data_IF_130307068470
#
_entry.id   IF_130307068470
#
_cell.length_a   1.000
_cell.length_b   1.000
_cell.length_c   1.000
_cell.angle_alpha   90.00
_cell.angle_beta   90.00
_cell.angle_gamma   90.00
#
_symmetry.space_group_name_H-M   'P 1'
#
loop_
_entity.id
_entity.type
_entity.pdbx_description
1 polymer ?
#
# COMPACT_ATOMS: atom_id res chain seq x y z
N UNK A 1 -8.50 -21.13 0.31
CA UNK A 1 -9.30 -20.83 -1.20
C UNK A 1 -10.85 -21.09 -0.97
N UNK A 2 -11.32 -20.28 -0.80
CA UNK A 2 -12.99 -20.94 -0.77
C UNK A 2 -13.20 -20.93 -1.91
N UNK A 3 -13.31 -22.49 -2.57
CA UNK A 3 -13.92 -22.89 -3.41
C UNK A 3 -15.35 -22.97 -3.95
N UNK A 4 -16.18 -22.02 -2.89
CA UNK A 4 -17.30 -22.23 -2.93
C UNK A 4 -17.54 -20.25 -3.75
N UNK A 5 -17.01 -19.52 -3.76
CA UNK A 5 -16.94 -18.15 -4.37
C UNK A 5 -16.45 -17.90 -5.60
N UNK A 6 -15.64 -19.09 -6.25
CA UNK A 6 -14.91 -18.61 -7.39
C UNK A 6 -13.82 -18.21 -7.49
N UNK A 7 -13.05 -17.81 -6.32
CA UNK A 7 -11.07 -17.39 -6.48
C UNK A 7 -11.75 -15.93 -5.85
N UNK A 8 -9.96 -15.56 -5.43
CA UNK A 8 -10.11 -14.10 -5.51
C UNK A 8 -9.29 -13.63 -5.91
N UNK A 9 -9.99 -12.28 -6.87
CA UNK A 9 -9.59 -11.67 -7.63
C UNK A 9 -8.04 -10.96 -7.12
N UNK A 10 -7.95 -10.36 -6.06
CA UNK A 10 -6.75 -9.62 -5.52
C UNK A 10 -5.81 -10.41 -5.48
N UNK A 11 -6.01 -11.69 -4.19
CA UNK A 11 -4.96 -12.71 -3.85
C UNK A 11 -4.56 -13.64 -5.36
N UNK A 12 -5.06 -13.64 -6.47
CA UNK A 12 -4.68 -14.14 -7.95
C UNK A 12 -3.79 -12.97 -8.37
N UNK A 13 -3.91 -11.89 -8.19
CA UNK A 13 -3.54 -10.88 -9.13
C UNK A 13 -1.87 -11.03 -8.23
N UNK A 14 -1.64 -10.88 -7.09
CA UNK A 14 -0.91 -10.83 -6.25
C UNK A 14 -0.04 -12.26 -6.03
N UNK A 15 -0.50 -13.02 -6.17
CA UNK A 15 0.08 -14.74 -6.33
C UNK A 15 0.84 -14.91 -8.08
N UNK A 16 -0.25 -13.82 -8.42
CA UNK A 16 0.33 -13.95 -10.46
C UNK A 16 1.56 -12.91 -10.58
N UNK A 17 1.59 -12.12 -9.86
CA UNK A 17 2.61 -10.95 -9.95
C UNK A 17 4.16 -11.65 -9.26
N UNK A 18 3.85 -12.16 -7.63
CA UNK A 18 5.25 -12.91 -7.71
C UNK A 18 5.81 -13.56 -7.87
N UNK A 19 4.93 -14.87 -8.68
CA UNK A 19 5.20 -16.11 -9.54
C UNK A 19 5.89 -15.41 -10.27
N UNK A 20 5.69 -14.11 -11.41
CA UNK A 20 6.83 -14.05 -12.28
C UNK A 20 7.54 -12.81 -11.49
N UNK A 21 7.79 -12.62 -10.88
CA UNK A 21 8.86 -11.66 -10.34
C UNK A 21 10.07 -12.69 -9.41
N UNK A 22 9.60 -13.48 -8.67
CA UNK A 22 10.49 -14.21 -8.88
C UNK A 22 11.55 -15.02 -9.50
N UNK A 23 10.80 -15.30 -11.00
CA UNK A 23 11.15 -15.99 -11.99
C UNK A 23 11.62 -17.55 -11.96
N UNK A 24 10.72 -17.72 -10.90
CA UNK A 24 10.28 -19.33 -11.10
C UNK A 24 9.18 -20.13 -11.94
N UNK A 25 8.27 -18.94 -12.38
CA UNK A 25 8.09 -19.52 -14.13
C UNK A 25 7.46 -18.35 -14.97
N UNK A 26 7.09 -18.79 -15.70
CA UNK A 26 7.03 -18.05 -17.22
C UNK A 26 5.51 -17.23 -17.62
N UNK A 27 5.06 -16.63 -18.21
CA UNK A 27 4.44 -16.34 -18.65
C UNK A 27 3.38 -17.76 -19.39
N UNK A 28 3.89 -18.17 -20.03
CA UNK A 28 3.05 -19.32 -20.71
C UNK A 28 3.23 -20.38 -19.76
N UNK A 29 3.56 -20.72 -18.24
CA UNK A 29 2.82 -21.95 -18.10
C UNK A 29 1.68 -21.98 -17.67
N UNK A 30 0.85 -22.90 -17.40
CA UNK A 30 -0.73 -23.20 -17.50
C UNK A 30 -1.16 -22.68 -16.48
N UNK A 31 -0.77 -22.64 -14.99
CA UNK A 31 -1.27 -21.99 -14.00
C UNK A 31 -1.30 -20.52 -14.19
N UNK A 32 -0.36 -19.79 -14.81
CA UNK A 32 -0.74 -18.16 -14.85
C UNK A 32 -1.48 -18.55 -16.01
N UNK A 33 -1.58 -18.84 -17.16
CA UNK A 33 -2.56 -18.59 -18.30
C UNK A 33 -3.84 -18.84 -17.82
N UNK A 34 -3.95 -20.18 -16.73
CA UNK A 34 -5.57 -19.49 -16.22
C UNK A 34 -6.03 -18.98 -15.25
N UNK A 35 -4.83 -18.22 -14.47
CA UNK A 35 -4.90 -17.35 -13.68
C UNK A 35 -5.56 -16.06 -14.46
N UNK A 36 -4.70 -15.69 -15.47
CA UNK A 36 -4.61 -14.38 -16.30
C UNK A 36 -6.31 -14.61 -17.16
N UNK A 37 -6.57 -15.94 -17.56
CA UNK A 37 -8.39 -15.41 -18.04
C UNK A 37 -8.97 -15.67 -16.78
N UNK A 38 -8.94 -15.74 -15.41
CA UNK A 38 -9.93 -15.62 -14.30
C UNK A 38 -9.59 -14.58 -14.04
N UNK A 39 -8.72 -13.47 -14.07
CA UNK A 39 -8.41 -11.91 -13.89
C UNK A 39 -9.00 -11.25 -14.90
N UNK A 40 -9.15 -11.84 -16.15
CA UNK A 40 -9.32 -10.57 -17.34
C UNK A 40 -11.43 -10.73 -16.98
N UNK A 41 -11.41 -12.10 -16.95
CA UNK A 41 -13.03 -12.36 -16.79
C UNK A 41 -13.57 -11.71 -15.64
N UNK A 42 -13.11 -11.17 -14.37
CA UNK A 42 -13.05 -10.46 -13.54
C UNK A 42 -12.79 -9.17 -12.97
N UNK A 43 -12.64 -8.71 -14.51
CA UNK A 43 -12.54 -7.08 -14.79
C UNK A 43 -11.02 -6.33 -14.78
N UNK A 44 -10.18 -7.54 -14.26
CA UNK A 44 -8.81 -7.26 -14.50
C UNK A 44 -8.10 -6.40 -13.31
N UNK A 45 -7.21 -6.17 -13.45
CA UNK A 45 -6.68 -5.55 -12.18
C UNK A 45 -7.11 -4.31 -11.80
N UNK A 46 -7.76 -3.19 -12.35
CA UNK A 46 -8.57 -2.36 -11.85
C UNK A 46 -9.82 -2.74 -11.05
N UNK A 47 -10.38 -4.22 -10.73
CA UNK A 47 -11.00 -4.54 -10.32
C UNK A 47 -10.76 -5.18 -8.90
N UNK A 48 -9.38 -4.96 -8.69
CA UNK A 48 -8.79 -5.31 -7.65
C UNK A 48 -8.83 -4.79 -6.11
N UNK A 49 -8.83 -5.13 -4.46
CA UNK A 49 -8.71 -4.21 -3.68
C UNK A 49 -7.52 -3.26 -3.93
N UNK A 50 -8.27 -2.06 -2.85
CA UNK A 50 -7.21 -0.81 -2.77
C UNK A 50 -5.77 -1.24 -2.25
N UNK A 51 -5.64 -2.09 -1.69
CA UNK A 51 -4.18 -2.56 -1.03
C UNK A 51 -3.83 -3.47 -2.06
N UNK A 52 -4.11 -4.49 -3.17
CA UNK A 52 -3.13 -4.83 -4.01
C UNK A 52 -3.24 -3.81 -5.28
N UNK A 53 -3.87 -2.55 -5.11
CA UNK A 53 -3.31 -1.41 -5.95
C UNK A 53 -2.64 -0.85 -5.71
N UNK A 54 -2.25 -0.67 -4.28
CA UNK A 54 -1.58 0.21 -3.70
C UNK A 54 0.18 -0.59 -3.30
N UNK A 55 0.01 -1.69 -3.53
CA UNK A 55 1.20 -2.56 -3.61
C UNK A 55 1.63 -2.73 -5.04
N UNK A 56 0.44 -2.94 -5.56
CA UNK A 56 0.92 -2.60 -7.47
C UNK A 56 1.64 -1.43 -7.37
N UNK A 57 1.31 -0.40 -7.10
CA UNK A 57 1.59 1.25 -7.43
C UNK A 57 3.18 0.98 -6.73
N UNK A 58 3.30 1.18 -5.44
CA UNK A 58 4.23 0.96 -5.02
C UNK A 58 5.75 -0.33 -5.98
N UNK A 59 5.23 -0.61 -6.40
CA UNK A 59 6.40 -1.30 -7.62
C UNK A 59 6.46 -1.31 -8.79
N UNK A 60 5.47 0.07 -9.73
CA UNK A 60 5.10 0.84 -10.32
C UNK A 60 4.60 -0.12 -11.66
N UNK A 61 3.47 -0.93 -11.24
CA UNK A 61 2.52 -1.63 -12.01
C UNK A 61 1.04 -1.20 -12.10
N UNK A 62 0.94 -0.01 -11.14
CA UNK A 62 -0.45 0.69 -11.22
C UNK A 62 0.00 2.02 -10.91
N UNK A 63 -0.74 3.17 -11.31
CA UNK A 63 -0.50 4.70 -11.76
C UNK A 63 -1.46 5.21 -9.95
N UNK A 64 -0.37 5.86 -9.30
CA UNK A 64 -1.43 6.68 -8.11
C UNK A 64 -2.30 7.24 -8.76
N UNK A 65 -3.04 7.28 -7.67
CA UNK A 65 -4.52 8.19 -7.99
C UNK A 65 -3.72 10.11 -7.84
N UNK A 66 -4.42 10.71 -8.78
CA UNK A 66 -4.19 11.95 -8.76
C UNK A 66 -4.88 12.67 -7.49
N UNK A 67 -5.53 12.36 -7.13
CA UNK A 67 -5.92 12.53 -5.10
C UNK A 67 -5.75 11.45 -4.76
N UNK A 68 -5.23 11.72 -3.41
CA UNK A 68 -5.15 10.21 -2.48
C UNK A 68 -6.67 10.27 -1.77
N UNK A 69 -7.02 9.29 -1.73
CA UNK A 69 -8.50 9.07 -0.77
C UNK A 69 -8.14 9.51 0.82
N UNK A 70 -6.76 9.30 0.71
CA UNK A 70 -6.47 9.85 2.32
C UNK A 70 -5.51 10.69 2.43
N UNK A 71 -5.47 11.74 1.93
CA UNK A 71 -4.68 13.11 2.41
C UNK A 71 -3.80 12.54 3.24
N UNK A 72 -2.33 12.99 3.65
CA UNK A 72 -1.64 12.85 4.70
C UNK A 72 -2.10 13.99 5.63
N UNK A 73 -2.67 15.43 5.06
CA UNK A 73 -2.94 15.88 6.34
C UNK A 73 -3.74 15.72 7.02
N UNK A 74 -4.86 14.57 7.03
CA UNK A 74 -5.61 14.13 8.05
C UNK A 74 -4.87 13.92 9.27
N UNK A 75 -3.72 13.24 9.18
CA UNK A 75 -3.37 13.17 10.57
C UNK A 75 -2.96 14.92 11.38
N UNK A 76 -2.94 15.74 10.81
CA UNK A 76 -3.30 17.18 11.54
C UNK A 76 -4.31 17.58 12.26
N UNK A 77 -5.21 16.61 11.24
CA UNK A 77 -7.17 17.39 12.44
C UNK A 77 -7.10 16.41 13.55
N UNK A 78 -7.52 17.58 14.77
CA UNK A 78 -7.63 17.59 16.36
C UNK A 78 -8.67 15.97 16.38
N UNK A 79 -8.29 15.56 17.46
CA UNK A 79 -9.52 14.17 18.00
C UNK A 79 -10.96 15.00 17.88
N UNK A 80 -11.66 16.07 18.25
CA UNK A 80 -12.65 16.94 18.54
C UNK A 80 -12.98 16.87 16.64
N UNK A 81 -12.57 16.80 15.67
CA UNK A 81 -13.35 16.33 14.19
C UNK A 81 -13.81 15.15 14.53
N UNK A 82 -15.16 15.42 13.30
CA UNK A 82 -16.15 13.65 13.46
C UNK A 82 -15.09 13.12 12.63
N UNK A 83 -14.18 13.32 11.46
CA UNK A 83 -13.22 12.09 10.95
C UNK A 83 -12.10 12.44 11.36
N UNK A 84 -11.29 11.70 11.86
CA UNK A 84 -9.61 11.93 12.44
C UNK A 84 -9.08 10.41 12.58
N UNK A 85 -7.94 10.36 12.45
CA UNK A 85 -7.26 8.99 12.41
C UNK A 85 -7.54 8.41 13.95
N UNK A 86 -7.73 9.24 15.02
CA UNK A 86 -7.95 8.41 16.01
C UNK A 86 -9.36 7.30 16.10
N UNK A 87 -10.42 7.93 15.36
CA UNK A 87 -11.66 6.73 15.23
C UNK A 87 -10.89 5.55 14.27
N UNK A 88 -9.59 5.27 13.95
CA UNK A 88 -9.36 4.22 13.18
C UNK A 88 -8.93 3.21 14.68
N UNK A 89 -8.96 1.98 14.22
CA UNK A 89 -7.96 1.21 15.03
C UNK A 89 -6.50 1.40 15.01
N UNK A 90 -5.61 0.78 16.17
CA UNK A 90 -4.41 0.74 15.93
C UNK A 90 -3.85 -0.21 14.57
N UNK A 91 -4.36 -1.23 14.56
CA UNK A 91 -4.40 -1.70 13.12
C UNK A 91 -4.91 -0.83 11.71
N UNK A 92 -6.26 -0.05 11.88
CA UNK A 92 -6.06 0.71 10.93
C UNK A 92 -4.92 1.55 10.31
N UNK A 93 -4.77 2.55 11.87
CA UNK A 93 -3.92 3.25 11.87
C UNK A 93 -2.15 2.85 11.19
N UNK A 94 -1.89 2.10 11.82
CA UNK A 94 -0.67 1.62 11.41
C UNK A 94 -0.38 1.50 9.85
N UNK A 95 -1.54 0.77 9.46
CA UNK A 95 -1.15 0.51 7.43
C UNK A 95 -1.84 1.63 7.19
N UNK A 96 -2.84 2.97 7.26
CA UNK A 96 -3.15 4.09 6.99
C UNK A 96 -1.84 5.14 6.87
N UNK A 97 -1.13 5.22 7.64
CA UNK A 97 -0.18 6.54 8.02
C UNK A 97 0.58 5.98 6.88
N UNK A 98 1.76 4.91 6.79
CA UNK A 98 2.39 4.76 5.62
C UNK A 98 1.98 4.88 4.31
N UNK A 99 0.49 4.55 3.80
CA UNK A 99 -0.34 4.43 2.79
C UNK A 99 -0.34 6.00 2.34
N UNK A 100 -1.04 6.59 3.23
CA UNK A 100 -0.67 8.39 3.08
C UNK A 100 0.61 8.99 2.76
N UNK A 101 1.38 8.81 3.12
CA UNK A 101 2.68 8.94 2.79
C UNK A 101 2.72 8.48 1.38
N UNK A 102 3.11 7.38 0.95
CA UNK A 102 3.32 6.42 0.16
C UNK A 102 2.61 7.66 -1.79
N UNK A 103 1.41 7.72 -0.81
CA UNK A 103 0.10 8.15 -1.70
C UNK A 103 0.90 9.82 -1.82
N UNK A 104 0.30 10.72 -1.16
CA UNK A 104 1.22 11.78 -1.09
C UNK A 104 2.74 12.04 -2.02
N UNK A 105 3.56 10.56 -1.57
CA UNK A 105 4.87 11.01 -2.55
C UNK A 105 5.11 10.42 -3.88
N UNK A 106 3.59 9.99 -4.50
CA UNK A 106 3.46 9.02 -5.82
C UNK A 106 4.55 8.16 -5.47
N UNK A 107 5.08 7.40 -4.69
CA UNK A 107 6.18 6.57 -4.57
C UNK A 107 6.04 5.15 -5.16
N UNK A 108 6.98 4.93 -5.99
CA UNK A 108 7.14 3.77 -6.33
C UNK A 108 8.92 3.57 -6.75
N UNK A 109 8.96 1.89 -6.97
CA UNK A 109 9.84 1.76 -6.85
C UNK A 109 10.36 0.59 -8.40
N UNK A 110 11.14 0.97 -9.19
CA UNK A 110 11.03 -0.44 -10.20
C UNK A 110 12.45 -1.37 -9.54
N UNK A 111 11.66 -2.77 -9.61
CA UNK A 111 12.45 -3.65 -8.97
C UNK A 111 13.18 -4.95 -10.68
N UNK A 112 14.87 -5.10 -10.05
CA UNK A 112 15.40 -5.69 -11.71
C UNK A 112 14.92 -6.38 -12.14
N UNK A 113 13.58 -7.21 -11.78
CA UNK A 113 13.04 -8.16 -12.39
C UNK A 113 11.92 -8.15 -12.46
N UNK A 114 11.33 -7.06 -12.45
CA UNK A 114 9.93 -6.29 -12.66
C UNK A 114 8.92 -6.91 -13.99
N UNK A 115 8.04 -7.73 -13.78
CA UNK A 115 7.17 -8.33 -14.97
C UNK A 115 6.41 -7.38 -15.26
N UNK A 116 6.21 -7.55 -16.62
CA UNK A 116 5.69 -6.55 -17.48
C UNK A 116 3.72 -7.29 -16.99
N UNK A 117 2.75 -6.12 -16.42
CA UNK A 117 1.36 -7.05 -16.06
C UNK A 117 0.60 -6.19 -16.89
N UNK A 118 1.01 -5.56 -17.98
CA UNK A 118 -0.37 -4.57 -18.99
C UNK A 118 -1.43 -5.78 -19.59
N UNK A 119 -0.84 -6.96 -20.10
CA UNK A 119 -2.10 -7.28 -20.61
C UNK A 119 -3.13 -7.84 -19.25
N UNK A 120 -2.74 -7.72 -18.05
CA UNK A 120 -4.08 -8.29 -17.38
C UNK A 120 -5.03 -7.01 -17.04
N UNK A 121 -4.71 -6.00 -17.78
CA UNK A 121 -5.93 -4.50 -17.78
C UNK A 121 -7.00 -4.83 -18.90
N UNK A 122 -8.31 -4.84 -18.09
CA UNK A 122 -9.51 -5.28 -18.90
C UNK A 122 -9.73 -4.27 -19.87
N UNK A 123 -9.76 -4.67 -21.22
CA UNK A 123 -10.72 -3.26 -22.02
C UNK A 123 -11.72 -2.73 -21.83
N UNK A 124 -12.87 -3.18 -21.11
CA UNK A 124 -13.71 -2.84 -20.54
C UNK A 124 -14.12 -1.62 -19.71
N UNK A 125 -12.85 -1.98 -19.00
CA UNK A 125 -12.99 -0.62 -17.93
C UNK A 125 -11.62 0.13 -18.26
N UNK A 126 -11.12 1.01 -18.99
CA UNK A 126 -10.29 1.73 -19.34
C UNK A 126 -9.36 2.29 -18.34
N UNK A 127 -8.44 2.42 -17.62
CA UNK A 127 -7.94 3.32 -16.79
C UNK A 127 -7.36 3.13 -15.35
N UNK A 128 -6.86 3.62 -14.84
CA UNK A 128 -6.31 3.44 -13.20
C UNK A 128 -7.77 3.94 -12.32
N UNK A 129 -8.41 2.71 -12.36
CA UNK A 129 -9.38 3.58 -11.37
C UNK A 129 -9.52 3.38 -9.35
N UNK A 130 -9.53 4.24 -8.79
CA UNK A 130 -9.34 4.43 -7.24
C UNK A 130 -10.79 4.81 -6.97
N UNK A 131 -10.91 3.97 -5.63
CA UNK A 131 -12.32 4.60 -4.96
C UNK A 131 -12.44 6.27 -4.83
N UNK A 132 -12.87 6.95 -5.08
CA UNK A 132 -13.38 8.59 -5.18
C UNK A 132 -13.98 8.67 -4.17
N UNK A 133 -13.45 9.15 -2.78
CA UNK A 133 -14.60 9.66 -2.00
C UNK A 133 -14.70 11.53 -2.01
N UNK A 134 -15.40 11.83 -2.93
CA UNK A 134 -14.83 13.55 -3.24
C UNK A 134 -15.77 14.21 -1.86
N UNK A 135 -16.64 13.94 -1.36
CA UNK A 135 -17.22 14.59 -0.21
C UNK A 135 -16.52 14.59 0.88
N UNK A 136 -15.70 13.25 1.53
CA UNK A 136 -15.05 13.06 1.87
C UNK A 136 -13.54 14.16 1.48
N UNK A 137 -13.32 14.27 0.86
CA UNK A 137 -11.90 15.51 0.23
C UNK A 137 -12.43 16.58 0.51
N UNK A 138 -13.57 16.96 -0.06
CA UNK A 138 -13.87 18.38 0.12
C UNK A 138 -14.03 18.46 2.01
N UNK A 139 -14.90 17.89 2.36
CA UNK A 139 -14.82 18.27 3.82
C UNK A 139 -13.50 18.26 4.35
N UNK A 140 -12.54 17.22 4.05
CA UNK A 140 -11.58 17.53 5.03
C UNK A 140 -10.73 18.75 4.57
N UNK A 141 -10.55 19.19 3.08
CA UNK A 141 -10.14 20.31 2.25
C UNK A 141 -10.38 21.74 3.53
N UNK A 142 -12.06 21.54 3.79
CA UNK A 142 -12.67 22.78 4.39
C UNK A 142 -11.55 22.78 6.21
N UNK A 143 -11.93 21.60 6.71
CA UNK A 143 -11.18 21.39 7.88
C UNK A 143 -9.75 21.98 7.78
N UNK A 144 -9.27 21.93 6.99
CA UNK A 144 -7.70 22.22 7.24
C UNK A 144 -7.71 23.31 6.39
N UNK A 145 -8.63 24.13 6.28
CA UNK A 145 -8.60 25.64 6.00
C UNK A 145 -8.74 26.41 7.12
N UNK A 146 -9.36 25.80 8.30
CA UNK A 146 -9.68 26.51 9.21
C UNK A 146 -8.09 26.11 10.29
N UNK A 147 -7.40 25.53 9.94
CA UNK A 147 -5.79 25.29 10.59
C UNK A 147 -5.20 26.42 10.18
N UNK A 148 -5.13 26.28 8.49
CA UNK A 148 -4.08 27.10 7.99
C UNK A 148 -4.59 27.97 6.89
N UNK A 149 -3.96 29.04 6.21
CA UNK A 149 -4.65 29.42 4.67
C UNK A 149 -2.81 29.23 4.13
N UNK A 150 -1.99 28.33 4.71
CA UNK A 150 -1.12 28.33 3.75
C UNK A 150 -0.77 26.47 3.89
N UNK A 151 -1.18 25.98 2.43
CA UNK A 151 -1.43 24.51 2.26
C UNK A 151 -0.30 23.98 2.25
N UNK A 152 0.72 24.90 1.95
CA UNK A 152 2.05 23.62 1.43
C UNK A 152 2.82 23.61 2.68
N UNK A 153 2.77 24.61 3.85
CA UNK A 153 3.36 24.54 5.14
C UNK A 153 2.67 23.33 5.55
N UNK A 154 1.15 23.14 5.53
CA UNK A 154 0.52 21.92 5.80
C UNK A 154 0.74 20.56 5.64
N UNK A 155 1.33 20.45 4.41
CA UNK A 155 1.62 19.16 3.81
C UNK A 155 3.25 18.96 4.13
N UNK A 156 3.83 20.02 4.52
CA UNK A 156 5.15 19.48 4.93
C UNK A 156 5.15 19.31 6.29
N UNK A 157 4.19 20.02 7.40
CA UNK A 157 3.85 19.59 8.57
C UNK A 157 3.38 18.43 8.73
N UNK A 158 1.96 17.96 8.33
CA UNK A 158 1.92 16.56 8.07
C UNK A 158 2.80 15.49 7.84
N UNK A 159 3.83 15.50 6.58
CA UNK A 159 4.49 14.55 6.59
C UNK A 159 5.61 14.02 7.71
N UNK A 160 5.99 15.54 8.01
CA UNK A 160 6.71 15.49 9.45
C UNK A 160 6.30 14.93 10.70
N UNK A 161 5.03 15.16 10.67
CA UNK A 161 3.91 14.42 11.97
C UNK A 161 3.70 13.00 11.33
N UNK A 162 3.34 12.57 10.54
CA UNK A 162 3.16 11.23 9.80
C UNK A 162 4.82 10.38 10.04
N UNK A 163 5.96 11.11 9.54
CA UNK A 163 7.42 10.54 10.01
C UNK A 163 7.57 10.18 11.67
N UNK A 164 7.32 11.36 12.29
CA UNK A 164 7.48 11.28 13.86
C UNK A 164 6.69 9.84 14.22
N UNK A 165 5.09 9.85 13.81
CA UNK A 165 4.30 9.40 14.53
C UNK A 165 5.19 7.80 14.00
N UNK A 166 5.17 7.10 12.82
CA UNK A 166 6.06 6.20 12.55
C UNK A 166 7.03 5.87 13.48
N UNK A 167 8.07 6.51 13.34
CA UNK A 167 9.34 6.63 13.91
C UNK A 167 9.00 6.36 15.67
N UNK A 168 8.20 6.92 16.67
CA UNK A 168 7.70 7.13 17.58
C UNK A 168 7.05 5.66 18.13
N UNK A 169 6.53 4.26 16.92
CA UNK A 169 6.20 3.44 17.53
C UNK A 169 6.66 2.25 16.65
N UNK A 170 8.17 2.60 16.10
CA UNK A 170 8.92 1.10 16.16
C UNK A 170 9.03 0.71 17.23
N UNK A 171 9.24 -0.53 17.18
CA UNK A 171 9.19 -1.65 18.28
C UNK A 171 10.50 -1.79 18.42
N UNK A 172 11.44 -2.51 19.37
CA UNK A 172 13.04 -2.80 19.31
C UNK A 172 13.30 -3.79 18.69
N UNK A 173 12.60 -4.60 17.83
CA UNK A 173 12.54 -5.42 17.22
C UNK A 173 12.91 -5.17 15.49
N UNK A 174 12.10 -3.89 15.21
CA UNK A 174 12.04 -3.29 13.89
C UNK A 174 11.30 -3.09 13.40
N UNK A 175 9.98 -4.06 14.16
CA UNK A 175 8.37 -4.06 13.63
C UNK A 175 7.74 -2.53 13.92
N UNK A 176 6.57 -2.29 13.07
CA UNK A 176 6.20 -1.47 13.24
C UNK A 176 4.46 -1.68 13.92
N UNK A 177 4.59 -1.73 15.16
CA UNK A 177 3.19 -2.33 16.25
C UNK A 177 3.20 -3.83 15.97
N UNK A 178 3.88 -4.60 15.17
CA UNK A 178 4.30 -5.94 15.16
C UNK A 178 3.34 -6.56 14.41
N UNK A 179 2.69 -5.56 13.63
CA UNK A 179 2.21 -5.99 12.56
C UNK A 179 2.89 -6.18 11.03
N UNK A 180 3.12 -7.53 10.28
CA UNK A 180 3.49 -7.67 9.01
C UNK A 180 3.40 -6.55 7.68
N UNK A 181 1.98 -6.38 7.57
CA UNK A 181 1.81 -4.97 7.04
C UNK A 181 1.98 -3.74 6.56
N UNK A 182 1.61 -3.57 8.19
CA UNK A 182 2.39 -2.60 8.44
C UNK A 182 3.72 -1.54 8.75
N UNK A 183 4.36 -2.64 8.62
CA UNK A 183 5.91 -3.02 9.00
C UNK A 183 6.29 -2.99 7.60
N UNK A 184 5.84 -3.75 6.60
CA UNK A 184 6.04 -3.70 4.87
C UNK A 184 5.79 -2.00 4.38
N UNK A 185 4.86 -1.30 4.82
CA UNK A 185 4.20 -0.08 4.15
C UNK A 185 4.94 1.01 5.12
N UNK A 186 5.50 0.84 6.25
CA UNK A 186 6.58 1.77 7.18
C UNK A 186 7.90 1.76 6.33
N UNK A 187 7.85 0.29 5.78
CA UNK A 187 9.81 0.30 4.87
C UNK A 187 9.71 1.32 3.88
N UNK A 188 8.64 0.94 2.95
CA UNK A 188 8.67 1.41 1.96
C UNK A 188 8.60 3.45 1.99
N UNK A 189 7.26 3.68 3.10
CA UNK A 189 7.29 5.08 3.44
C UNK A 189 8.62 5.56 3.84
N UNK A 190 9.12 5.47 4.31
CA UNK A 190 10.47 5.90 5.28
C UNK A 190 11.80 6.02 4.17
N UNK A 191 11.86 4.95 3.19
CA UNK A 191 12.10 4.87 1.73
C UNK A 191 12.06 6.40 0.86
N UNK A 192 11.12 6.55 1.22
CA UNK A 192 10.01 7.97 -0.32
C UNK A 192 10.38 9.05 0.72
N UNK A 193 10.69 8.80 2.09
CA UNK A 193 11.04 9.91 2.82
C UNK A 193 12.33 10.43 2.78
N UNK A 194 13.37 9.94 1.79
CA UNK A 194 15.02 9.98 1.82
C UNK A 194 15.43 9.41 2.92
N UNK A 195 14.43 7.86 3.52
CA UNK A 195 15.93 7.25 4.46
C UNK A 195 16.79 6.14 3.71
N UNK A 196 17.87 6.01 4.07
CA UNK A 196 18.90 5.23 3.01
C UNK A 196 18.39 3.80 3.16
N UNK A 197 18.55 2.78 2.19
CA UNK A 197 18.13 1.47 1.97
C UNK A 197 18.78 0.65 2.86
N UNK A 198 20.14 1.13 3.64
CA UNK A 198 21.11 0.47 4.23
C UNK A 198 21.30 0.99 5.88
N UNK A 199 20.29 2.05 5.77
CA UNK A 199 20.32 2.61 6.94
C UNK A 199 20.02 1.84 8.30
N UNK A 200 20.04 2.13 9.59
CA UNK A 200 20.21 1.11 10.52
C UNK A 200 18.27 0.62 10.72
N UNK A 201 17.36 1.55 10.87
CA UNK A 201 15.80 1.50 10.93
C UNK A 201 15.61 0.53 9.93
N UNK A 202 15.79 1.08 8.20
CA UNK A 202 15.46 -0.08 7.55
C UNK A 202 15.90 -1.14 7.50
N UNK A 203 16.91 -1.37 7.79
CA UNK A 203 18.07 -2.89 7.77
C UNK A 203 17.21 -3.74 9.33
N UNK A 204 16.56 -2.68 10.11
CA UNK A 204 16.09 -3.45 11.40
C UNK A 204 14.54 -4.20 11.39
N UNK A 205 13.42 -2.63 10.96
CA UNK A 205 12.39 -3.22 10.19
C UNK A 205 12.50 -4.72 8.92
N UNK A 206 13.42 -4.64 8.47
CA UNK A 206 13.48 -6.02 7.22
C UNK A 206 14.03 -7.18 8.03
N UNK A 207 14.68 -7.47 9.00
CA UNK A 207 14.92 -8.24 10.35
C UNK A 207 13.87 -8.57 10.78
N UNK A 208 12.96 -7.92 11.22
CA UNK A 208 11.72 -7.90 11.95
C UNK A 208 10.54 -8.36 11.19
N UNK A 209 10.44 -7.80 10.06
CA UNK A 209 9.84 -8.42 9.06
C UNK A 209 10.11 -10.56 8.48
N UNK A 210 11.40 -10.46 8.47
CA UNK A 210 11.83 -11.62 7.94
C UNK A 210 11.78 -12.93 9.65
N UNK A 211 11.89 -12.31 10.22
CA UNK A 211 11.49 -13.17 11.95
C UNK A 211 9.94 -13.09 12.33
N UNK A 212 8.67 -12.62 11.46
CA UNK A 212 7.75 -12.68 11.47
C UNK A 212 7.34 -13.96 10.36
N UNK A 213 8.24 -14.78 9.52
CA UNK A 213 7.78 -16.06 8.96
C UNK A 213 8.33 -16.83 9.82
N UNK A 214 6.87 -18.01 9.52
CA UNK A 214 7.05 -19.39 10.12
C UNK A 214 6.88 -20.44 8.85
N UNK A 215 7.32 -21.53 9.88
CA UNK A 215 7.27 -22.74 8.64
C UNK A 215 6.04 -23.66 9.00
N UNK A 216 4.80 -24.11 8.41
CA UNK A 216 4.05 -24.65 8.92
C UNK A 216 3.57 -25.90 7.05
N UNK A 217 3.89 -26.59 7.49
CA UNK A 217 3.84 -28.32 6.73
C UNK A 217 5.65 -28.17 5.82
N UNK A 218 6.46 -27.50 5.80
CA UNK A 218 7.49 -27.17 5.59
C UNK A 218 7.44 -26.00 4.45
N UNK A 219 6.25 -25.05 4.16
CA UNK A 219 5.86 -24.23 3.51
C UNK A 219 6.70 -23.08 4.34
N UNK A 220 6.79 -21.58 3.99
CA UNK A 220 7.27 -20.93 4.66
C UNK A 220 5.66 -19.92 4.81
N UNK A 221 5.07 -19.10 5.75
CA UNK A 221 3.95 -18.35 6.05
C UNK A 221 4.20 -17.10 6.89
N UNK A 222 4.06 -16.25 6.10
CA UNK A 222 4.22 -14.90 6.70
C UNK A 222 2.93 -14.03 7.15
#
# INVERSE_FOLDING_TARGET
>A
ADEENGGNLSATVEAYYALLASGFVKKDDPRLVSAKKFILEHGGIQNTSMFTKIMLAITGKYKWPAFSPFPVEMILLPAACPINLYQFSIFGRANLIPIMILASRKFSMKMKNSPDLSDLFSARHPGHSWPENRDLLDWIGEELKKISEFPERLHASALDRAKKYMLARIEPDGTFYSYFSATFLMIFALLSLGHFKNGPIIQNAVKGLLSMATVIDGLPHM
#
